data_IF_146569654671
#
_entry.id   IF_146569654671
#
_cell.length_a   1.000
_cell.length_b   1.000
_cell.length_c   1.000
_cell.angle_alpha   90.00
_cell.angle_beta   90.00
_cell.angle_gamma   90.00
#
_symmetry.space_group_name_H-M   'P 1'
#
loop_
_entity.id
_entity.type
_entity.pdbx_description
1 polymer ?
#
# COMPACT_ATOMS: atom_id res chain seq x y z
N UNK A 1 6.86 -19.08 -5.19
CA UNK A 1 8.01 -18.35 -4.74
C UNK A 1 7.90 -17.16 -6.09
N UNK A 2 8.05 -17.30 -7.06
CA UNK A 2 8.48 -16.59 -8.27
C UNK A 2 7.14 -15.60 -8.44
N UNK A 3 6.29 -16.31 -8.70
CA UNK A 3 4.06 -15.89 -8.83
C UNK A 3 4.01 -14.83 -7.99
N UNK A 4 4.14 -15.07 -6.46
CA UNK A 4 4.26 -13.99 -5.17
C UNK A 4 5.13 -12.93 -5.30
N UNK A 5 6.49 -13.54 -5.63
CA UNK A 5 7.16 -11.81 -6.02
C UNK A 5 6.53 -11.00 -7.07
N UNK A 6 5.86 -11.52 -8.23
CA UNK A 6 4.85 -10.81 -9.18
C UNK A 6 3.78 -10.23 -8.67
N UNK A 7 2.88 -11.30 -8.03
CA UNK A 7 1.80 -10.72 -7.10
C UNK A 7 2.18 -9.57 -6.52
N UNK A 8 3.06 -9.52 -5.35
CA UNK A 8 3.17 -8.49 -4.50
C UNK A 8 3.55 -7.05 -5.80
N UNK A 9 4.60 -7.41 -6.35
CA UNK A 9 4.85 -6.16 -7.04
C UNK A 9 3.93 -5.84 -7.89
N UNK A 10 2.87 -6.72 -8.22
CA UNK A 10 1.81 -5.68 -8.68
C UNK A 10 0.93 -5.31 -7.91
N UNK A 11 0.25 -5.70 -6.60
CA UNK A 11 -0.51 -4.64 -5.98
C UNK A 11 0.67 -3.43 -5.71
N UNK A 12 1.58 -3.31 -5.38
CA UNK A 12 2.50 -2.19 -5.44
C UNK A 12 2.13 -1.23 -6.57
N UNK A 13 2.59 -1.61 -7.24
CA UNK A 13 2.47 -1.03 -8.80
C UNK A 13 1.28 -0.38 -9.47
N UNK A 14 0.20 -1.54 -9.19
CA UNK A 14 -1.33 -0.87 -9.57
C UNK A 14 -1.73 -0.06 -9.34
N UNK A 15 -0.93 0.81 -8.08
CA UNK A 15 -1.63 1.92 -7.34
C UNK A 15 -0.91 3.15 -7.31
N UNK A 16 0.42 3.23 -7.97
CA UNK A 16 1.10 4.63 -8.30
C UNK A 16 0.14 6.03 -8.48
N UNK A 17 -1.19 5.85 -7.88
CA UNK A 17 -1.31 7.25 -8.09
C UNK A 17 -0.98 7.73 -7.07
N UNK A 18 -1.16 9.00 -6.52
CA UNK A 18 -1.04 10.15 -5.49
C UNK A 18 -2.17 9.64 -4.23
N UNK A 19 -1.21 9.52 -3.58
CA UNK A 19 -2.33 9.05 -1.83
C UNK A 19 -2.94 7.85 -1.56
N UNK A 20 -4.08 7.65 -1.30
CA UNK A 20 -4.33 6.85 -0.68
C UNK A 20 -5.45 6.17 -1.76
N UNK A 21 -5.23 4.34 -1.84
CA UNK A 21 -6.29 3.70 -2.80
C UNK A 21 -6.23 2.43 -1.75
N UNK A 22 -8.02 1.74 -2.48
CA UNK A 22 -8.12 0.88 -2.07
C UNK A 22 -8.87 -0.29 -2.88
N UNK A 23 -9.04 -1.28 -2.71
CA UNK A 23 -9.56 -2.44 -3.68
C UNK A 23 -10.11 -3.28 -2.69
N UNK A 24 -11.54 -3.71 -3.21
CA UNK A 24 -11.91 -4.73 -1.96
C UNK A 24 -12.19 -5.98 -2.82
N UNK A 25 -11.87 -6.93 -2.25
CA UNK A 25 -12.03 -8.40 -3.02
C UNK A 25 -12.63 -8.61 -4.12
N UNK A 26 -13.65 -8.78 -4.92
CA UNK A 26 -13.72 -8.83 -6.60
C UNK A 26 -12.92 -7.45 -7.32
N UNK A 27 -13.07 -5.91 -7.06
CA UNK A 27 -12.23 -5.52 -7.35
C UNK A 27 -10.41 -5.77 -7.52
N UNK A 28 -10.58 -6.53 -7.01
CA UNK A 28 -8.66 -7.31 -7.27
C UNK A 28 -8.52 -7.96 -8.75
N UNK A 29 -7.77 -7.64 -9.76
CA UNK A 29 -7.12 -8.12 -10.45
C UNK A 29 -7.25 -9.54 -10.51
N UNK A 30 -6.36 -10.06 -9.31
CA UNK A 30 -5.82 -11.22 -9.46
C UNK A 30 -6.68 -11.97 -8.36
N UNK A 31 -7.23 -13.23 -8.93
CA UNK A 31 -7.77 -14.73 -8.35
C UNK A 31 -7.51 -15.04 -6.86
N UNK A 32 -6.53 -14.99 -6.76
CA UNK A 32 -5.68 -15.40 -5.36
C UNK A 32 -5.98 -14.60 -4.27
N UNK A 33 -6.84 -13.12 -4.02
CA UNK A 33 -6.68 -12.07 -3.41
C UNK A 33 -8.30 -11.20 -3.66
N UNK A 34 -9.36 -12.03 -4.22
CA UNK A 34 -10.46 -12.23 -4.44
C UNK A 34 -11.31 -11.70 -3.23
N UNK A 35 -10.83 -12.22 -1.98
CA UNK A 35 -10.89 -12.78 -0.38
C UNK A 35 -10.86 -11.26 0.45
N UNK A 36 -9.65 -11.14 -0.55
CA UNK A 36 -8.78 -9.69 0.82
C UNK A 36 -9.20 -8.37 -0.10
N UNK A 37 -8.95 -7.28 0.92
CA UNK A 37 -9.23 -6.20 0.68
C UNK A 37 -7.78 -5.51 0.83
N UNK A 38 -7.32 -4.47 -0.09
CA UNK A 38 -6.18 -3.85 -0.40
C UNK A 38 -5.80 -2.75 0.04
N UNK A 39 -5.02 -2.03 0.63
CA UNK A 39 -5.23 -0.50 0.94
C UNK A 39 -3.83 -0.38 0.93
N UNK A 40 -3.80 0.84 -0.13
CA UNK A 40 -2.02 1.29 -0.84
C UNK A 40 -2.05 2.50 -0.50
N UNK A 41 -1.04 3.10 0.14
CA UNK A 41 -0.60 4.90 -0.04
C UNK A 41 0.81 4.40 -0.75
N UNK A 42 1.14 5.61 -1.45
CA UNK A 42 2.23 6.02 -2.05
C UNK A 42 2.86 7.00 -1.46
N UNK A 43 3.97 7.55 -0.80
CA UNK A 43 4.69 8.06 -0.10
C UNK A 43 6.00 8.65 -0.98
N UNK A 44 5.66 9.87 -0.41
CA UNK A 44 6.99 10.91 -1.62
C UNK A 44 7.71 12.29 -0.48
N UNK A 45 9.23 11.72 -0.73
CA UNK A 45 10.04 12.43 -0.09
C UNK A 45 10.68 13.65 -1.03
N UNK A 46 10.81 14.46 -0.20
CA UNK A 46 11.13 15.94 -1.12
C UNK A 46 10.49 16.14 -2.28
N UNK A 47 9.22 15.57 -2.97
CA UNK A 47 8.52 15.72 -3.75
C UNK A 47 8.72 14.38 -4.77
N UNK A 48 9.72 13.84 -4.69
CA UNK A 48 9.92 12.65 -5.64
C UNK A 48 9.26 10.92 -4.81
N UNK A 49 8.70 10.10 -5.76
CA UNK A 49 8.22 8.92 -5.01
C UNK A 49 9.31 8.01 -4.75
N UNK A 50 9.19 7.89 -3.14
CA UNK A 50 9.78 6.41 -2.92
C UNK A 50 9.57 5.35 -2.66
N UNK A 51 8.57 5.64 -3.13
CA UNK A 51 7.69 3.65 -2.67
C UNK A 51 6.30 4.02 -2.37
N UNK A 52 5.76 2.98 -1.79
CA UNK A 52 4.51 2.45 -1.25
C UNK A 52 4.69 1.81 -0.44
N UNK A 53 3.36 1.81 0.44
CA UNK A 53 3.21 0.78 1.55
C UNK A 53 1.54 0.52 1.51
N UNK A 54 1.46 -1.01 1.66
CA UNK A 54 0.58 -1.83 1.47
C UNK A 54 -0.07 -2.38 2.68
N UNK A 55 -1.34 -2.84 3.26
CA UNK A 55 -2.25 -3.27 3.67
C UNK A 55 -2.87 -4.59 3.22
N UNK A 56 -2.87 -5.48 3.37
CA UNK A 56 -3.75 -7.04 3.17
C UNK A 56 -4.55 -7.16 4.79
N UNK A 57 -6.13 -7.42 4.45
CA UNK A 57 -6.73 -8.00 5.14
C UNK A 57 -8.15 -8.57 4.97
N UNK A 58 -9.31 -9.11 5.29
CA UNK A 58 -10.41 -9.55 5.01
C UNK A 58 -11.21 -8.41 4.26
N UNK A 59 -11.99 -8.90 3.87
CA UNK A 59 -12.73 -7.74 3.13
C UNK A 59 -13.70 -7.16 3.92
N UNK A 60 -13.78 -7.62 5.43
CA UNK A 60 -14.42 -7.00 6.33
C UNK A 60 -13.66 -6.31 7.24
N UNK A 61 -13.34 -5.34 7.04
CA UNK A 61 -12.14 -4.68 8.50
C UNK A 61 -12.61 -3.21 8.81
N UNK A 62 -11.84 -3.15 9.82
CA UNK A 62 -11.75 -1.04 9.93
C UNK A 62 -11.11 -0.49 9.04
N UNK A 63 -11.85 -0.02 7.91
CA UNK A 63 -11.16 0.84 6.83
C UNK A 63 -10.83 1.80 7.47
N UNK A 64 -11.43 2.74 8.28
CA UNK A 64 -11.34 3.97 8.75
C UNK A 64 -9.90 4.05 9.63
N UNK A 65 -10.05 3.24 10.80
CA UNK A 65 -8.48 2.87 11.06
C UNK A 65 -7.39 2.65 10.68
N UNK A 66 -7.68 1.60 9.92
CA UNK A 66 -6.23 0.97 9.10
C UNK A 66 -5.58 2.21 8.15
N UNK A 67 -6.57 2.83 7.42
CA UNK A 67 -6.27 4.10 6.52
C UNK A 67 -5.29 5.05 7.17
N UNK A 68 -5.88 5.57 8.34
CA UNK A 68 -5.52 6.66 9.19
C UNK A 68 -4.01 6.08 9.79
N UNK A 69 -3.90 4.82 10.20
CA UNK A 69 -2.88 3.98 10.41
C UNK A 69 -1.19 4.39 9.54
N UNK A 70 -2.28 3.63 8.37
CA UNK A 70 -1.21 3.44 6.97
C UNK A 70 -0.98 5.37 6.46
N UNK A 71 -1.47 6.29 6.93
CA UNK A 71 -1.41 7.66 6.73
C UNK A 71 -0.52 8.38 7.85
N UNK A 72 -0.60 7.72 8.97
CA UNK A 72 0.49 7.89 10.12
C UNK A 72 1.61 7.67 9.78
N UNK A 73 1.57 6.05 9.26
CA UNK A 73 3.07 5.37 8.62
C UNK A 73 3.59 6.13 7.96
N UNK A 74 2.88 6.94 6.95
CA UNK A 74 3.38 7.56 5.41
C UNK A 74 3.88 8.70 5.90
N UNK A 75 3.62 9.63 7.06
CA UNK A 75 4.00 11.04 7.19
C UNK A 75 5.35 10.36 8.02
N UNK A 76 5.12 9.86 8.91
CA UNK A 76 6.42 9.20 9.73
C UNK A 76 7.88 8.69 8.93
N UNK A 77 7.10 7.87 8.04
CA UNK A 77 8.58 7.32 6.97
C UNK A 77 9.14 7.98 6.86
N UNK A 78 8.94 9.34 5.82
CA UNK A 78 9.78 10.13 5.83
C UNK A 78 11.22 10.73 6.39
N UNK A 79 10.25 11.14 7.97
CA UNK A 79 11.50 11.39 9.24
C UNK A 79 12.37 10.28 9.34
N UNK A 80 11.85 8.66 9.07
CA UNK A 80 12.70 7.88 9.64
C UNK A 80 13.97 7.67 8.24
N UNK A 81 13.41 7.79 6.67
CA UNK A 81 14.64 7.71 5.36
C UNK A 81 15.47 8.60 5.98
N UNK A 82 14.58 10.44 6.26
CA UNK A 82 15.61 11.44 6.57
C UNK A 82 17.24 11.30 7.32
N UNK A 83 16.40 10.40 8.55
CA UNK A 83 17.86 9.84 9.44
C UNK A 83 18.89 8.76 8.55
N UNK A 84 18.50 8.03 7.76
CA UNK A 84 19.29 7.25 7.01
C UNK A 84 20.19 7.59 6.46
N UNK A 85 20.11 8.77 5.81
CA UNK A 85 20.61 9.07 4.55
C UNK A 85 21.04 8.24 3.26
N UNK A 86 19.57 7.94 3.16
CA UNK A 86 19.71 7.55 1.90
C UNK A 86 19.91 8.10 0.51
#
# INVERSE_FOLDING_TARGET
MLEEDQLMKDILRSHLGDGLTVSIGQENEYSGIKDCSIITATYHLDGELLGSLAVLGPTRMEYGRTMSLLNYMNQNLNEVVKRLNW
#
